data_IF_997090814805
#
_entry.id   IF_997090814805
#
_cell.length_a   1.000
_cell.length_b   1.000
_cell.length_c   1.000
_cell.angle_alpha   90.00
_cell.angle_beta   90.00
_cell.angle_gamma   90.00
#
_symmetry.space_group_name_H-M   'P 1'
#
loop_
_entity.id
_entity.type
_entity.pdbx_description
1 polymer ?
#
# COMPACT_ATOMS: atom_id res chain seq x y z
N UNK A 1 -4.83 -26.77 7.28
CA UNK A 1 -5.01 -26.34 5.75
C UNK A 1 -5.03 -24.69 5.90
N UNK A 2 -6.13 -24.26 6.25
CA UNK A 2 -6.84 -23.46 6.04
C UNK A 2 -7.44 -22.40 7.36
N UNK A 3 -6.64 -21.52 7.45
CA UNK A 3 -6.52 -20.29 8.81
C UNK A 3 -7.55 -19.72 8.85
N UNK A 4 -8.09 -19.06 8.03
CA UNK A 4 -9.34 -18.38 8.45
C UNK A 4 -10.63 -19.09 8.00
N UNK A 5 -10.55 -20.20 7.60
CA UNK A 5 -11.57 -20.83 7.98
C UNK A 5 -11.55 -21.73 9.62
N UNK A 6 -10.52 -21.65 9.42
CA UNK A 6 -10.61 -22.02 11.36
C UNK A 6 -10.90 -21.31 12.00
N UNK A 7 -10.77 -20.02 11.93
CA UNK A 7 -11.11 -18.69 12.49
C UNK A 7 -12.83 -18.54 12.35
N UNK A 8 -13.33 -18.61 11.47
CA UNK A 8 -14.45 -18.43 10.87
C UNK A 8 -15.24 -20.14 11.93
N UNK A 9 -14.88 -20.78 12.09
CA UNK A 9 -15.56 -21.89 12.72
C UNK A 9 -15.19 -21.73 14.35
N UNK A 10 -14.28 -21.32 14.42
CA UNK A 10 -14.20 -20.75 15.75
C UNK A 10 -15.07 -20.07 16.07
N UNK A 11 -15.28 -18.95 15.44
CA UNK A 11 -16.20 -17.83 15.93
C UNK A 11 -18.26 -18.12 15.71
N UNK A 12 -18.17 -18.98 14.83
CA UNK A 12 -19.39 -20.22 14.54
C UNK A 12 -19.58 -20.96 15.85
N UNK A 13 -19.05 -21.23 16.50
CA UNK A 13 -18.95 -22.50 17.62
C UNK A 13 -18.78 -22.19 19.16
N UNK A 14 -18.09 -20.69 19.37
CA UNK A 14 -18.12 -20.19 20.38
C UNK A 14 -18.54 -20.19 21.49
N UNK A 15 -18.28 -20.71 22.44
CA UNK A 15 -18.93 -21.22 23.73
C UNK A 15 -20.16 -19.77 24.54
N UNK A 16 -19.41 -18.72 24.47
CA UNK A 16 -20.65 -17.52 24.25
C UNK A 16 -21.27 -17.21 22.81
N UNK A 17 -22.91 -17.79 23.23
CA UNK A 17 -23.56 -17.18 22.05
C UNK A 17 -23.43 -15.43 21.65
N UNK A 18 -22.70 -14.37 22.33
CA UNK A 18 -22.56 -13.16 22.06
C UNK A 18 -21.77 -12.72 21.12
N UNK A 19 -20.57 -13.68 21.39
CA UNK A 19 -19.03 -14.39 20.31
C UNK A 19 -19.54 -14.57 18.73
N UNK A 20 -20.50 -15.33 18.80
CA UNK A 20 -20.65 -16.05 17.40
C UNK A 20 -21.53 -15.04 16.48
N UNK A 21 -21.54 -15.17 15.15
CA UNK A 21 -22.27 -14.16 14.30
C UNK A 21 -23.60 -14.27 14.39
N UNK A 22 -23.79 -12.91 14.63
CA UNK A 22 -25.77 -12.80 15.15
C UNK A 22 -26.62 -13.24 13.70
N UNK A 23 -26.51 -13.54 12.55
CA UNK A 23 -27.11 -13.87 11.44
C UNK A 23 -26.54 -14.74 10.62
N UNK A 24 -27.02 -16.10 9.82
CA UNK A 24 -26.70 -16.56 9.11
C UNK A 24 -26.76 -15.81 7.66
N UNK A 25 -26.78 -14.73 7.63
CA UNK A 25 -26.19 -13.87 6.74
C UNK A 25 -25.53 -13.31 6.84
N UNK A 26 -24.58 -12.75 8.15
CA UNK A 26 -23.25 -12.58 8.35
C UNK A 26 -22.14 -13.60 8.37
N UNK A 27 -22.81 -14.87 8.81
CA UNK A 27 -21.66 -16.08 8.30
C UNK A 27 -21.33 -16.42 7.23
N UNK A 28 -23.19 -16.45 5.98
CA UNK A 28 -22.66 -16.62 4.62
C UNK A 28 -21.80 -15.86 4.04
N UNK A 29 -21.86 -14.34 4.52
CA UNK A 29 -20.95 -13.19 3.89
C UNK A 29 -19.49 -13.61 4.16
N UNK A 30 -19.05 -13.73 5.42
CA UNK A 30 -17.67 -14.60 6.08
C UNK A 30 -17.36 -15.38 5.33
N UNK A 31 -18.20 -16.82 5.30
CA UNK A 31 -17.83 -18.04 4.44
C UNK A 31 -17.38 -17.43 3.33
N UNK A 32 -18.25 -16.81 2.34
CA UNK A 32 -18.00 -16.19 0.89
C UNK A 32 -16.87 -15.65 0.86
N UNK A 33 -16.17 -15.02 1.16
CA UNK A 33 -14.89 -14.09 1.93
C UNK A 33 -13.69 -15.56 2.28
N UNK A 34 -13.88 -16.43 2.53
CA UNK A 34 -12.80 -17.39 3.15
C UNK A 34 -12.90 -18.46 1.99
N UNK A 35 -14.19 -18.16 0.82
CA UNK A 35 -14.12 -19.69 -0.01
C UNK A 35 -13.76 -19.18 -0.96
N UNK A 36 -13.66 -17.71 -1.13
CA UNK A 36 -12.33 -16.69 -2.46
C UNK A 36 -11.16 -17.21 -1.97
N UNK A 37 -10.60 -16.86 -1.04
CA UNK A 37 -9.30 -17.14 -0.51
C UNK A 37 -9.03 -18.42 -1.03
N UNK A 38 -9.70 -19.95 -0.84
CA UNK A 38 -9.52 -20.95 -0.92
C UNK A 38 -9.36 -21.43 -2.07
N UNK A 39 -10.00 -20.65 -2.87
CA UNK A 39 -10.14 -20.80 -4.55
C UNK A 39 -9.49 -20.39 -4.95
N UNK A 40 -9.16 -18.99 -4.80
CA UNK A 40 -7.76 -18.45 -5.17
C UNK A 40 -6.21 -19.12 -4.70
N UNK A 41 -6.00 -19.77 -3.48
CA UNK A 41 -4.92 -20.45 -3.57
C UNK A 41 -5.33 -21.97 -4.07
N UNK A 42 -6.30 -22.51 -4.11
CA UNK A 42 -6.29 -23.92 -4.89
C UNK A 42 -6.12 -23.66 -6.34
N UNK A 43 -6.65 -22.74 -6.93
CA UNK A 43 -6.43 -22.42 -8.55
C UNK A 43 -5.54 -21.38 -9.02
N UNK A 44 -4.35 -20.80 -8.39
CA UNK A 44 -3.88 -20.04 -8.67
C UNK A 44 -4.02 -18.34 -9.23
N UNK A 45 -5.67 -18.73 -9.09
CA UNK A 45 -6.72 -17.68 -10.16
C UNK A 45 -7.22 -16.35 -9.08
N UNK A 46 -7.57 -15.20 -9.34
CA UNK A 46 -7.94 -14.62 -8.39
C UNK A 46 -9.28 -14.50 -8.03
N UNK A 47 -9.96 -14.52 -6.90
CA UNK A 47 -11.40 -14.77 -6.91
C UNK A 47 -11.88 -13.35 -6.45
N UNK A 48 -12.21 -12.34 -6.80
CA UNK A 48 -12.55 -11.29 -6.19
C UNK A 48 -14.02 -11.00 -6.04
N UNK A 49 -14.11 -10.24 -4.97
CA UNK A 49 -15.70 -9.91 -4.76
C UNK A 49 -15.90 -8.71 -3.87
N UNK A 50 -16.99 -8.34 -4.00
CA UNK A 50 -17.43 -6.81 -2.96
C UNK A 50 -17.72 -7.38 -1.37
N UNK A 51 -17.04 -6.99 -0.52
CA UNK A 51 -17.34 -6.85 0.71
C UNK A 51 -18.75 -5.86 1.21
N UNK A 52 -19.49 -6.68 2.12
CA UNK A 52 -21.02 -5.97 2.51
C UNK A 52 -20.73 -5.58 3.39
N UNK A 53 -19.51 -5.47 3.99
CA UNK A 53 -19.41 -4.28 5.59
C UNK A 53 -18.10 -3.41 5.40
N UNK A 54 -17.52 -3.75 4.07
CA UNK A 54 -16.20 -2.46 4.47
C UNK A 54 -16.32 -1.71 2.44
N UNK A 55 -15.80 -0.94 2.60
CA UNK A 55 -15.85 -0.21 1.46
C UNK A 55 -14.54 -0.75 0.39
N UNK A 56 -14.42 -0.40 -0.49
CA UNK A 56 -13.04 -0.90 -1.63
C UNK A 56 -11.97 -0.10 -0.88
N UNK A 57 -11.12 0.04 -0.39
CA UNK A 57 -9.55 0.65 -0.75
C UNK A 57 -9.97 2.09 -1.47
N UNK A 58 -9.84 3.29 -0.62
CA UNK A 58 -10.06 4.65 -0.99
C UNK A 58 -8.91 5.18 -2.08
N UNK A 59 -7.67 5.09 -1.27
CA UNK A 59 -6.54 5.19 -2.45
C UNK A 59 -5.28 4.07 -1.64
N UNK A 60 -4.52 3.97 -2.61
CA UNK A 60 -3.31 3.40 -2.27
C UNK A 60 -1.94 3.58 -1.27
N UNK A 61 -1.83 3.42 -1.11
CA UNK A 61 -0.33 3.53 -0.08
C UNK A 61 0.82 2.13 -0.30
N UNK A 62 2.45 2.49 -0.29
CA UNK A 62 2.98 1.87 -0.37
C UNK A 62 3.48 1.36 -1.79
N UNK A 63 3.24 2.51 -2.80
CA UNK A 63 3.20 2.21 -3.66
C UNK A 63 4.81 2.83 -4.61
N UNK A 64 4.88 4.09 -4.20
CA UNK A 64 5.77 4.69 -4.94
C UNK A 64 7.20 4.95 -4.13
N UNK A 65 7.12 4.02 -2.42
CA UNK A 65 8.55 3.73 -1.73
C UNK A 65 9.41 3.78 -2.39
N UNK A 66 9.60 2.37 -3.16
CA UNK A 66 10.80 2.30 -4.04
C UNK A 66 11.74 2.88 -4.82
N UNK A 67 10.55 3.49 -6.01
CA UNK A 67 10.70 4.18 -7.09
C UNK A 67 10.79 6.02 -6.50
N UNK A 68 10.67 6.43 -5.29
CA UNK A 68 10.54 8.06 -4.95
C UNK A 68 12.06 8.18 -4.42
N UNK A 69 12.80 6.82 -4.42
CA UNK A 69 14.48 6.77 -4.19
C UNK A 69 15.13 7.71 -5.13
N UNK A 70 14.57 7.32 -6.65
CA UNK A 70 15.21 7.37 -7.80
C UNK A 70 14.66 9.15 -7.77
N UNK A 71 13.71 9.90 -7.10
CA UNK A 71 13.50 11.16 -7.14
C UNK A 71 14.86 12.29 -6.42
N UNK A 72 15.86 11.84 -6.04
CA UNK A 72 17.39 12.30 -5.70
C UNK A 72 17.89 12.95 -7.21
N UNK A 73 17.82 12.07 -8.49
CA UNK A 73 18.04 12.87 -9.47
C UNK A 73 17.43 13.99 -10.16
N UNK A 74 16.02 14.11 -9.20
CA UNK A 74 15.53 15.47 -10.04
C UNK A 74 15.83 16.70 -8.73
N UNK A 75 15.86 16.19 -7.99
CA UNK A 75 15.91 17.40 -6.65
C UNK A 75 16.61 17.20 -5.73
N UNK A 76 17.74 16.06 -6.03
CA UNK A 76 18.75 15.87 -5.36
C UNK A 76 18.98 15.69 -3.49
N UNK A 77 17.61 15.42 -3.03
CA UNK A 77 17.37 14.85 -1.96
C UNK A 77 17.50 13.60 -1.48
N UNK A 78 18.24 13.41 -0.61
CA UNK A 78 17.57 11.45 -0.48
C UNK A 78 16.24 10.98 -0.01
N UNK A 79 15.23 10.34 -0.09
CA UNK A 79 14.28 10.24 -0.07
C UNK A 79 14.04 8.64 0.64
N UNK A 80 13.17 8.65 1.77
CA UNK A 80 13.34 7.46 2.55
C UNK A 80 12.26 6.53 1.91
N UNK A 81 12.16 5.25 2.06
CA UNK A 81 11.18 4.18 1.29
C UNK A 81 10.81 3.74 2.82
N UNK A 82 10.64 4.48 3.61
CA UNK A 82 9.47 3.88 4.58
C UNK A 82 8.04 4.71 4.26
N UNK A 83 6.95 3.27 4.98
CA UNK A 83 5.88 3.60 4.65
C UNK A 83 5.34 4.75 6.04
N UNK A 84 4.32 5.82 4.89
CA UNK A 84 3.57 6.77 6.27
C UNK A 84 2.28 6.30 6.75
N UNK A 85 2.33 6.00 7.78
CA UNK A 85 1.40 5.52 8.52
C UNK A 85 0.27 6.51 8.78
N UNK A 86 0.07 7.67 8.42
CA UNK A 86 -0.98 8.42 7.58
C UNK A 86 -1.88 8.46 6.28
N UNK A 87 -1.13 7.87 5.36
CA UNK A 87 -1.45 7.69 4.13
C UNK A 87 -1.84 6.11 4.46
N UNK A 88 -1.36 4.93 4.82
CA UNK A 88 -1.91 3.77 5.15
C UNK A 88 -3.16 4.17 5.80
N UNK A 89 -3.47 4.97 6.91
CA UNK A 89 -4.72 5.13 7.47
C UNK A 89 -6.01 5.53 6.74
N UNK A 90 -5.35 6.41 5.78
CA UNK A 90 -6.18 7.09 4.36
C UNK A 90 -6.96 6.33 3.43
N UNK A 91 -5.64 5.78 3.24
CA UNK A 91 -6.03 4.39 2.07
C UNK A 91 -6.85 3.04 2.53
N UNK A 92 -6.86 2.56 3.52
CA UNK A 92 -7.63 1.66 4.39
C UNK A 92 -9.04 1.99 3.97
N UNK A 93 -9.83 0.40 3.56
CA UNK A 93 -11.29 0.48 3.75
C UNK A 93 -11.89 1.29 4.73
N UNK A 94 -13.14 1.63 5.15
CA UNK A 94 -13.63 2.09 5.98
C UNK A 94 -15.58 1.18 5.92
N UNK A 95 -15.83 0.82 7.29
CA UNK A 95 -17.17 0.09 7.50
C UNK A 95 -17.95 1.03 6.86
N UNK A 96 -18.74 0.16 6.33
CA UNK A 96 -19.94 0.56 5.79
C UNK A 96 -21.31 1.04 6.84
N UNK A 97 -21.84 1.93 6.55
CA UNK A 97 -22.89 2.10 7.22
C UNK A 97 -24.37 1.18 6.91
N UNK A 98 -24.73 0.66 8.16
CA UNK A 98 -25.98 -0.44 7.53
C UNK A 98 -26.81 0.57 6.59
N UNK A 99 -27.72 -0.24 6.14
CA UNK A 99 -28.65 0.69 4.81
C UNK A 99 -30.40 0.91 6.02
N UNK A 100 -30.10 -0.11 7.03
CA UNK A 100 -31.63 -0.43 7.85
C UNK A 100 -31.12 0.45 9.30
N UNK A 101 -30.30 1.53 9.10
CA UNK A 101 -29.74 2.52 10.42
C UNK A 101 -30.61 3.69 10.18
N UNK A 102 -31.30 4.46 11.13
CA UNK A 102 -32.60 5.28 10.88
C UNK A 102 -31.50 6.90 10.34
N UNK A 103 -30.47 7.24 10.41
CA UNK A 103 -29.22 7.94 10.16
C UNK A 103 -28.89 7.79 8.98
N UNK A 104 -28.68 6.33 7.79
CA UNK A 104 -28.22 6.04 7.02
C UNK A 104 -28.77 7.03 5.72
N UNK A 105 -29.73 7.69 5.25
CA UNK A 105 -30.16 8.78 4.62
C UNK A 105 -29.52 9.89 4.88
N UNK A 106 -28.87 10.69 6.31
CA UNK A 106 -28.70 11.50 6.48
C UNK A 106 -26.81 11.54 6.45
N UNK A 107 -26.27 10.37 6.24
CA UNK A 107 -25.07 10.03 6.22
C UNK A 107 -24.89 9.95 4.89
N UNK A 108 -25.58 9.37 4.24
CA UNK A 108 -25.50 9.35 2.52
C UNK A 108 -25.49 10.51 1.98
N UNK A 109 -25.91 11.59 2.31
CA UNK A 109 -25.87 12.92 2.06
C UNK A 109 -24.83 14.05 2.42
N UNK A 110 -24.44 13.26 3.21
CA UNK A 110 -23.01 13.86 3.72
C UNK A 110 -21.76 12.98 3.16
N UNK A 111 -21.61 12.12 2.53
CA UNK A 111 -20.73 11.15 2.03
C UNK A 111 -19.51 11.53 0.96
N UNK A 112 -19.93 13.02 0.62
CA UNK A 112 -19.53 13.91 -0.65
C UNK A 112 -18.86 15.11 0.47
N UNK A 113 -19.31 15.24 0.88
CA UNK A 113 -19.02 16.62 1.91
C UNK A 113 -17.37 16.50 2.15
N UNK A 114 -16.95 17.40 2.59
CA UNK A 114 -15.74 17.73 3.14
C UNK A 114 -15.27 17.55 4.58
N UNK A 115 -14.55 16.60 5.74
CA UNK A 115 -14.68 16.46 6.71
C UNK A 115 -15.35 16.99 7.86
N UNK A 116 -14.81 18.42 7.93
CA UNK A 116 -15.15 19.80 8.64
C UNK A 116 -16.60 20.11 8.37
N UNK A 117 -17.21 20.16 7.11
CA UNK A 117 -18.88 20.17 6.91
C UNK A 117 -19.54 19.11 7.03
N UNK A 118 -18.88 17.66 6.77
CA UNK A 118 -19.52 16.74 7.70
C UNK A 118 -19.85 16.94 9.25
N UNK A 119 -18.96 16.98 9.85
CA UNK A 119 -19.19 17.49 10.87
C UNK A 119 -20.04 18.69 11.82
N UNK A 120 -20.34 19.77 10.80
CA UNK A 120 -21.25 20.56 11.02
C UNK A 120 -22.53 20.15 10.58
N UNK A 121 -22.86 19.30 9.44
CA UNK A 121 -24.20 18.99 9.25
C UNK A 121 -24.40 18.14 10.21
N UNK A 122 -23.60 16.81 10.80
CA UNK A 122 -24.31 15.80 12.02
C UNK A 122 -24.22 16.60 13.26
N UNK A 123 -23.28 17.69 13.53
CA UNK A 123 -23.75 18.79 14.73
C UNK A 123 -25.48 19.46 15.00
N UNK A 124 -25.13 20.05 13.02
CA UNK A 124 -27.27 20.70 13.53
C UNK A 124 -28.26 19.21 12.99
N UNK A 125 -28.30 18.14 12.72
CA UNK A 125 -28.45 17.11 12.89
C UNK A 125 -29.41 16.79 14.39
N UNK A 126 -27.84 16.93 15.31
CA UNK A 126 -28.38 16.43 16.52
C UNK A 126 -29.06 17.61 17.35
N UNK A 127 -28.45 18.68 17.10
CA UNK A 127 -29.22 19.96 17.53
C UNK A 127 -31.03 19.81 17.34
N UNK A 128 -31.00 19.66 15.93
CA UNK A 128 -32.63 20.05 15.62
C UNK A 128 -33.25 18.67 15.62
N UNK A 129 -32.84 17.92 16.54
CA UNK A 129 -33.63 16.77 17.00
C UNK A 129 -34.53 15.36 16.17
N UNK A 130 -33.59 15.57 15.39
CA UNK A 130 -34.02 14.11 14.92
C UNK A 130 -34.15 13.00 16.05
N UNK A 131 -33.55 13.04 17.46
CA UNK A 131 -34.24 12.62 18.19
C UNK A 131 -34.68 12.28 19.16
N UNK A 132 -36.38 13.14 18.66
CA UNK A 132 -37.54 13.46 19.04
C UNK A 132 -38.52 12.66 18.30
N UNK A 133 -38.56 12.64 16.94
CA UNK A 133 -39.27 12.11 15.83
C UNK A 133 -39.57 10.47 15.54
N UNK A 134 -39.21 9.72 16.44
CA UNK A 134 -39.06 8.36 16.37
C UNK A 134 -39.38 7.80 17.61
N UNK A 135 -40.63 7.28 17.99
CA UNK A 135 -40.88 6.32 19.67
C UNK A 135 -39.86 5.12 19.53
N UNK A 136 -38.83 5.13 18.79
CA UNK A 136 -37.90 4.39 19.02
C UNK A 136 -36.35 4.56 19.85
N UNK A 137 -36.04 3.91 20.84
CA UNK A 137 -34.97 4.54 21.90
C UNK A 137 -34.37 5.18 21.03
N UNK A 138 -33.57 6.37 21.45
CA UNK A 138 -32.73 7.47 21.24
C UNK A 138 -31.44 6.99 20.76
N UNK A 139 -31.32 4.94 22.02
CA UNK A 139 -30.05 4.80 21.53
C UNK A 139 -29.36 4.11 20.05
N UNK A 140 -30.62 4.21 19.37
CA UNK A 140 -30.44 2.82 18.01
C UNK A 140 -30.25 4.30 16.76
N UNK A 141 -30.36 5.88 17.25
CA UNK A 141 -30.05 6.66 15.57
C UNK A 141 -28.75 7.31 16.19
N UNK A 142 -28.16 6.94 17.46
CA UNK A 142 -26.89 7.32 17.40
C UNK A 142 -25.57 6.33 17.35
N UNK A 143 -25.31 5.20 17.03
CA UNK A 143 -24.18 4.62 17.07
C UNK A 143 -23.58 5.06 15.25
N UNK A 144 -23.97 4.82 14.39
CA UNK A 144 -23.56 5.11 13.24
C UNK A 144 -23.42 6.79 13.17
N UNK A 145 -23.90 7.90 13.35
CA UNK A 145 -23.51 9.12 13.55
C UNK A 145 -22.34 9.18 14.24
N UNK A 146 -22.32 8.40 15.58
CA UNK A 146 -20.69 9.06 16.10
C UNK A 146 -19.92 7.90 15.71
N UNK A 147 -19.84 7.02 14.77
CA UNK A 147 -18.58 6.66 14.11
C UNK A 147 -18.27 7.26 13.17
N UNK A 148 -19.32 8.24 11.99
CA UNK A 148 -19.33 8.68 11.49
C UNK A 148 -18.95 10.22 12.03
N UNK A 149 -18.80 10.64 13.19
CA UNK A 149 -18.17 11.39 13.61
C UNK A 149 -16.69 11.34 14.23
N UNK A 150 -16.49 10.41 14.70
CA UNK A 150 -14.96 9.61 15.04
C UNK A 150 -14.31 9.76 13.70
N UNK A 151 -14.66 9.07 12.46
CA UNK A 151 -14.17 9.36 10.98
C UNK A 151 -13.68 10.92 10.56
N UNK A 152 -14.77 11.96 10.76
CA UNK A 152 -14.14 12.91 9.93
C UNK A 152 -13.39 13.07 11.36
N UNK A 153 -13.62 13.05 12.41
CA UNK A 153 -12.18 13.81 13.32
C UNK A 153 -10.88 13.05 12.78
N UNK A 154 -10.91 11.68 12.34
CA UNK A 154 -9.88 11.18 12.05
C UNK A 154 -9.15 12.09 10.39
N UNK A 155 -10.17 11.97 9.69
CA UNK A 155 -10.23 12.89 8.46
C UNK A 155 -9.16 14.09 8.59
N UNK A 156 -9.82 14.61 9.58
CA UNK A 156 -8.89 15.96 9.89
C UNK A 156 -8.39 15.61 10.29
N UNK A 157 -7.17 14.44 10.68
CA UNK A 157 -5.84 14.25 11.39
C UNK A 157 -6.11 14.51 13.12
N UNK A 158 -6.90 14.77 13.49
CA UNK A 158 -7.60 14.39 14.91
C UNK A 158 -7.82 13.32 15.80
N UNK A 159 -6.96 12.14 15.87
CA UNK A 159 -6.91 11.21 16.33
C UNK A 159 -7.63 10.98 17.77
N UNK A 160 -7.32 12.26 18.78
CA UNK A 160 -7.39 12.11 20.26
C UNK A 160 -9.03 12.57 20.30
N UNK A 161 -9.69 12.97 19.41
CA UNK A 161 -10.90 13.22 19.66
C UNK A 161 -11.80 12.14 18.85
N UNK A 162 -11.41 11.58 17.67
CA UNK A 162 -12.17 10.39 17.83
C UNK A 162 -12.01 9.57 18.49
N UNK A 163 -10.92 9.37 19.38
CA UNK A 163 -10.93 7.97 20.53
C UNK A 163 -12.16 8.25 21.48
N UNK A 164 -11.98 9.75 21.50
CA UNK A 164 -12.97 10.10 23.09
C UNK A 164 -14.58 10.03 22.27
N UNK A 165 -14.90 9.96 21.36
CA UNK A 165 -16.03 9.72 20.58
C UNK A 165 -16.19 8.06 20.92
N UNK A 166 -15.57 7.43 20.07
CA UNK A 166 -15.60 6.10 20.25
C UNK A 166 -15.66 5.50 21.88
N UNK A 167 -14.77 5.94 22.63
CA UNK A 167 -15.05 5.51 24.07
C UNK A 167 -16.60 5.61 24.91
N UNK A 168 -17.32 7.27 24.11
CA UNK A 168 -18.46 7.55 24.56
C UNK A 168 -18.92 6.31 24.36
N UNK A 169 -18.94 6.23 22.36
CA UNK A 169 -19.66 5.08 21.95
C UNK A 169 -19.87 3.25 22.46
N UNK A 170 -18.71 3.37 22.80
CA UNK A 170 -18.16 1.41 23.45
C UNK A 170 -18.95 1.52 25.02
N UNK A 171 -19.72 2.76 25.40
CA UNK A 171 -20.30 2.76 26.89
C UNK A 171 -21.57 2.66 26.22
N UNK A 172 -22.23 3.18 25.59
CA UNK A 172 -23.17 3.08 25.24
C UNK A 172 -24.03 1.62 24.20
N UNK A 173 -22.87 0.95 23.21
CA UNK A 173 -23.51 0.53 22.86
C UNK A 173 -22.50 -1.37 23.29
N UNK A 174 -21.69 -1.17 23.56
CA UNK A 174 -20.73 -2.25 24.37
C UNK A 174 -19.29 -2.35 23.19
N UNK A 175 -18.56 -3.76 23.08
CA UNK A 175 -18.02 -4.14 22.68
C UNK A 175 -18.49 -4.42 21.09
N UNK A 176 -17.52 -3.54 19.82
CA UNK A 176 -18.34 -3.90 18.23
C UNK A 176 -17.08 -3.46 17.53
N UNK A 177 -16.79 -4.59 16.66
CA UNK A 177 -15.64 -4.35 15.18
C UNK A 177 -15.50 -3.04 14.87
N UNK A 178 -16.34 -2.17 14.64
CA UNK A 178 -16.28 -0.75 14.09
C UNK A 178 -15.49 0.14 14.65
N UNK A 179 -15.94 -0.13 16.50
CA UNK A 179 -15.06 0.69 16.90
C UNK A 179 -13.69 0.37 17.30
N UNK A 180 -13.40 -0.98 16.99
CA UNK A 180 -12.06 -1.61 16.91
C UNK A 180 -11.34 -1.00 15.77
N UNK A 181 -11.98 -1.09 14.62
CA UNK A 181 -11.29 -0.66 13.23
C UNK A 181 -11.38 1.06 13.41
N UNK A 182 -11.63 1.65 13.77
CA UNK A 182 -11.40 2.99 13.90
C UNK A 182 -10.75 3.45 15.21
N UNK A 183 -10.36 2.54 16.47
CA UNK A 183 -9.44 2.55 17.14
C UNK A 183 -7.53 2.29 16.45
N UNK A 184 -8.19 1.77 15.85
CA UNK A 184 -6.55 0.67 15.10
C UNK A 184 -6.47 2.16 13.91
N UNK A 185 -7.08 2.80 12.89
CA UNK A 185 -6.86 3.88 12.53
C UNK A 185 -6.37 4.87 13.02
N UNK A 186 -7.00 5.23 14.16
CA UNK A 186 -6.43 6.23 15.06
C UNK A 186 -5.03 6.07 15.61
N UNK A 187 -4.80 4.94 16.37
CA UNK A 187 -3.82 4.37 16.44
C UNK A 187 -2.54 4.54 15.49
N UNK A 188 -2.71 3.97 14.54
CA UNK A 188 -1.51 4.52 13.37
C UNK A 188 -1.37 5.92 13.24
N UNK A 189 -2.57 7.24 13.32
CA UNK A 189 -1.74 8.78 13.13
C UNK A 189 -1.23 8.83 14.58
N UNK A 190 -1.49 7.97 15.50
CA UNK A 190 -0.62 8.40 16.68
C UNK A 190 0.91 7.61 16.93
N UNK A 191 1.22 7.38 15.62
CA UNK A 191 2.28 6.21 15.77
C UNK A 191 2.01 4.95 16.79
N UNK A 192 1.08 4.50 17.18
CA UNK A 192 0.70 3.06 18.19
C UNK A 192 0.68 1.79 17.40
N UNK A 193 1.77 1.55 16.67
CA UNK A 193 1.76 0.13 15.68
C UNK A 193 1.41 -1.00 16.33
N UNK A 194 1.75 -1.23 17.43
CA UNK A 194 1.04 -2.79 18.74
C UNK A 194 0.28 -2.92 18.61
N UNK A 195 -0.65 -1.32 19.48
CA UNK A 195 -1.84 -1.04 20.20
C UNK A 195 -2.85 -1.59 18.84
N UNK A 196 -2.12 -0.54 17.64
CA UNK A 196 -3.02 -0.51 16.41
C UNK A 196 -3.25 -2.43 15.63
N UNK A 197 -2.23 -3.08 15.09
CA UNK A 197 -2.05 -4.16 15.28
C UNK A 197 -3.39 -5.12 15.94
N UNK A 198 -3.59 -4.98 17.37
CA UNK A 198 -4.31 -5.67 18.45
C UNK A 198 -5.96 -4.96 17.94
N UNK A 199 -5.92 -3.97 17.48
CA UNK A 199 -7.37 -3.82 17.36
C UNK A 199 -7.60 -4.22 15.77
N UNK A 200 -6.71 -4.17 14.94
CA UNK A 200 -6.87 -4.68 13.58
C UNK A 200 -7.05 -6.76 13.76
N UNK A 201 -6.44 -7.06 14.51
CA UNK A 201 -6.64 -8.56 14.97
C UNK A 201 -8.00 -8.79 15.34
N UNK A 202 -8.43 -7.99 16.39
CA UNK A 202 -9.98 -7.70 16.89
C UNK A 202 -10.81 -7.82 15.82
N UNK A 203 -10.94 -7.15 15.09
CA UNK A 203 -11.54 -6.92 13.30
C UNK A 203 -11.17 -8.28 12.82
N UNK A 204 -10.61 -8.76 12.55
CA UNK A 204 -9.86 -10.04 11.60
C UNK A 204 -10.86 -11.21 12.68
N UNK A 205 -10.98 -11.58 13.95
CA UNK A 205 -11.94 -12.52 14.47
C UNK A 205 -12.73 -11.98 14.53
N UNK A 206 -13.29 -10.70 14.05
CA UNK A 206 -15.12 -10.79 13.86
C UNK A 206 -15.42 -11.43 12.72
N UNK A 207 -14.47 -10.20 11.65
CA UNK A 207 -14.55 -10.65 10.15
C UNK A 207 -13.35 -11.61 9.24
N UNK A 208 -13.58 -12.59 9.65
CA UNK A 208 -12.38 -13.47 9.56
C UNK A 208 -12.30 -13.97 7.77
N UNK A 209 -13.09 -13.49 6.79
CA UNK A 209 -13.69 -13.00 5.37
C UNK A 209 -13.03 -12.09 4.59
N UNK A 210 -13.01 -10.88 5.41
CA UNK A 210 -12.64 -9.91 5.13
C UNK A 210 -10.96 -9.72 4.65
N UNK A 211 -10.68 -9.54 3.29
CA UNK A 211 -9.58 -8.44 3.20
C UNK A 211 -8.87 -7.11 3.72
N UNK A 212 -9.82 -6.45 4.00
CA UNK A 212 -9.65 -5.24 4.78
C UNK A 212 -8.84 -5.40 5.75
N UNK A 213 -9.27 -6.19 7.01
CA UNK A 213 -8.40 -6.15 8.36
C UNK A 213 -6.94 -6.75 8.49
N UNK A 214 -6.97 -7.88 6.86
CA UNK A 214 -5.94 -8.49 6.40
C UNK A 214 -4.61 -7.47 6.32
N UNK A 215 -5.01 -6.48 4.80
CA UNK A 215 -4.44 -5.45 4.63
C UNK A 215 -3.69 -4.48 5.81
N UNK A 216 -4.66 -4.54 6.80
CA UNK A 216 -4.36 -3.63 7.66
C UNK A 216 -3.34 -3.74 8.40
N UNK A 217 -3.39 -5.25 8.99
CA UNK A 217 -2.66 -6.30 9.70
C UNK A 217 -0.77 -6.60 8.89
N UNK A 218 -1.06 -6.39 7.54
CA UNK A 218 -0.09 -6.73 6.78
C UNK A 218 0.91 -4.72 6.96
N UNK A 219 0.40 -3.91 6.60
CA UNK A 219 0.79 -2.88 6.49
C UNK A 219 1.30 -2.37 7.72
N UNK A 220 0.87 -2.75 9.37
CA UNK A 220 0.85 -2.41 10.59
C UNK A 220 2.04 -3.02 10.69
N UNK A 221 2.06 -4.58 10.20
CA UNK A 221 3.54 -5.21 10.91
C UNK A 221 4.67 -4.94 9.99
N UNK A 222 4.42 -4.59 8.87
CA UNK A 222 5.38 -3.66 8.08
C UNK A 222 5.76 -2.28 8.55
N UNK A 223 4.98 -1.23 9.46
CA UNK A 223 5.21 0.06 9.95
C UNK A 223 6.11 -0.70 11.57
N UNK A 224 5.81 -1.46 12.26
CA UNK A 224 6.53 -2.24 13.19
C UNK A 224 8.02 -2.39 13.23
N UNK A 225 8.35 -2.83 12.02
CA UNK A 225 9.49 -3.29 11.17
C UNK A 225 10.07 -2.17 10.99
N UNK A 226 9.62 -1.43 10.36
CA UNK A 226 10.17 0.05 9.95
C UNK A 226 10.44 0.93 10.91
N UNK A 227 9.94 0.88 12.45
CA UNK A 227 10.10 1.75 13.17
C UNK A 227 9.98 1.58 14.81
N UNK A 228 10.17 0.47 15.41
CA UNK A 228 10.85 -0.80 16.24
C UNK A 228 11.48 -2.16 16.14
N UNK A 229 12.58 -1.71 17.17
CA UNK A 229 13.09 -2.46 17.38
C UNK A 229 12.14 -3.81 18.41
N UNK A 230 11.90 -5.05 17.83
CA UNK A 230 10.45 -5.61 18.19
C UNK A 230 11.83 -6.76 18.93
N UNK A 231 11.28 -7.10 19.83
CA UNK A 231 11.79 -8.67 20.87
C UNK A 231 11.70 -10.24 19.25
N UNK A 232 11.09 -10.24 18.15
CA UNK A 232 10.66 -11.06 17.35
C UNK A 232 10.37 -10.34 15.93
N UNK A 233 10.98 -9.97 15.50
CA UNK A 233 11.50 -9.30 14.35
C UNK A 233 10.90 -10.41 13.39
N UNK A 234 10.93 -11.59 13.38
CA UNK A 234 10.55 -12.94 12.33
C UNK A 234 9.36 -12.69 12.45
N UNK A 235 8.39 -13.16 13.74
CA UNK A 235 6.87 -12.76 13.76
C UNK A 235 6.33 -11.50 12.45
N UNK A 236 6.92 -10.47 12.99
CA UNK A 236 6.34 -9.70 11.98
C UNK A 236 6.64 -9.20 10.82
N UNK A 237 7.60 -10.03 10.22
CA UNK A 237 8.03 -10.75 8.62
C UNK A 237 7.22 -11.71 8.37
N UNK A 238 6.74 -12.71 8.99
CA UNK A 238 5.76 -14.07 8.71
C UNK A 238 4.33 -13.17 8.78
N UNK A 239 4.29 -11.95 9.23
CA UNK A 239 2.73 -12.08 9.31
C UNK A 239 2.76 -10.87 8.17
N UNK A 240 3.13 -9.73 8.07
CA UNK A 240 3.30 -8.82 7.12
C UNK A 240 3.31 -9.89 5.40
N UNK A 241 4.08 -10.66 5.50
CA UNK A 241 3.71 -11.66 3.82
C UNK A 241 3.13 -12.03 3.70
N UNK A 242 2.48 -13.11 4.74
CA UNK A 242 1.38 -13.61 5.01
C UNK A 242 0.28 -12.98 4.40
N UNK A 243 -0.58 -11.50 5.57
CA UNK A 243 -1.34 -11.10 5.09
C UNK A 243 -1.48 -10.42 3.67
N UNK A 244 -0.36 -9.71 3.02
CA UNK A 244 -0.11 -9.23 1.79
C UNK A 244 -0.03 -10.14 0.51
N UNK A 245 0.21 -11.14 0.94
CA UNK A 245 -0.16 -12.48 -0.05
C UNK A 245 -1.54 -12.94 -0.07
N UNK A 246 -1.91 -12.89 0.84
CA UNK A 246 -3.37 -13.63 1.20
C UNK A 246 -4.35 -12.59 0.19
N UNK A 247 -4.01 -11.49 0.15
CA UNK A 247 -5.23 -10.35 0.16
C UNK A 247 -5.15 -10.04 -1.41
N UNK A 248 -3.46 -10.20 -2.28
CA UNK A 248 -3.41 -10.21 -3.40
C UNK A 248 -3.96 -11.30 -4.18
N UNK A 249 -3.55 -12.30 -3.92
CA UNK A 249 -4.29 -13.78 -4.36
C UNK A 249 -5.46 -13.30 -4.81
N UNK A 250 -6.25 -13.25 -3.76
CA UNK A 250 -7.76 -13.30 -3.68
C UNK A 250 -8.30 -12.77 -4.36
N UNK A 251 -7.91 -10.57 -4.23
CA UNK A 251 -8.13 -9.35 -5.14
C UNK A 251 -7.25 -9.01 -5.36
N UNK A 252 -6.69 -8.28 -6.84
CA UNK A 252 -5.73 -7.83 -7.45
C UNK A 252 -6.13 -6.17 -7.72
N UNK A 253 -7.24 -5.28 -7.17
CA UNK A 253 -7.78 -4.36 -6.72
C UNK A 253 -7.06 -3.55 -5.70
N UNK A 254 -6.68 -4.17 -4.87
CA UNK A 254 -5.75 -3.88 -3.76
C UNK A 254 -4.22 -3.38 -3.84
N UNK A 255 -3.97 -3.13 -5.14
CA UNK A 255 -2.88 -2.89 -5.35
C UNK A 255 -1.39 -2.61 -4.42
N UNK A 256 -1.66 -2.13 -3.26
CA UNK A 256 -0.96 -1.69 -1.84
C UNK A 256 -0.39 -3.19 -1.23
N UNK A 257 -1.05 -4.42 -1.57
CA UNK A 257 -1.04 -5.47 -1.16
C UNK A 257 0.25 -6.36 -2.34
N UNK A 258 0.27 -5.88 -3.70
CA UNK A 258 0.79 -6.54 -4.26
C UNK A 258 2.82 -5.85 -4.15
N UNK A 259 2.77 -4.23 -3.88
CA UNK A 259 3.89 -3.69 -3.72
C UNK A 259 3.95 -4.02 -1.76
N UNK A 260 3.66 -4.03 -1.31
CA UNK A 260 3.75 -4.39 0.19
C UNK A 260 4.62 -6.29 0.47
N UNK A 261 4.05 -7.09 -0.94
CA UNK A 261 4.37 -8.04 -0.87
C UNK A 261 5.75 -8.55 -1.36
N UNK A 262 6.03 -7.43 -2.19
CA UNK A 262 6.91 -7.36 -3.28
C UNK A 262 8.01 -6.62 -2.13
N UNK A 263 8.24 -5.60 -1.28
CA UNK A 263 8.85 -5.42 -0.44
C UNK A 263 9.17 -6.26 0.12
N UNK A 264 8.90 -7.37 1.01
CA UNK A 264 8.70 -8.17 2.32
C UNK A 264 9.84 -9.47 1.37
N UNK A 265 8.99 -9.78 -0.10
CA UNK A 265 9.55 -10.61 -0.96
C UNK A 265 11.37 -10.08 -0.92
N UNK A 266 11.66 -9.06 -1.24
CA UNK A 266 12.49 -8.34 -1.55
C UNK A 266 13.86 -8.28 -0.32
N UNK A 267 13.05 -8.20 0.91
CA UNK A 267 13.68 -7.80 1.62
C UNK A 267 14.18 -9.13 2.48
N UNK A 268 13.44 -10.62 2.25
CA UNK A 268 14.03 -12.13 2.27
C UNK A 268 14.50 -12.70 1.36
N UNK A 269 15.70 -11.54 0.41
CA UNK A 269 15.87 -11.94 -0.64
C UNK A 269 15.10 -12.82 -1.75
N UNK A 270 14.11 -13.04 -1.69
CA UNK A 270 13.30 -13.78 -2.98
C UNK A 270 13.00 -12.75 -3.80
N UNK A 271 14.07 -12.11 -4.39
CA UNK A 271 13.61 -10.95 -5.28
C UNK A 271 12.82 -11.49 -7.04
N UNK A 272 13.06 -12.70 -7.34
CA UNK A 272 12.14 -13.36 -8.40
C UNK A 272 10.51 -13.23 -8.09
N UNK A 273 10.12 -13.55 -6.66
CA UNK A 273 9.07 -13.55 -6.20
C UNK A 273 8.66 -12.31 -6.35
N UNK A 274 9.11 -11.41 -5.78
CA UNK A 274 8.81 -9.94 -5.42
C UNK A 274 8.60 -9.11 -6.94
N UNK A 275 9.46 -9.85 -7.75
CA UNK A 275 9.06 -9.35 -9.50
C UNK A 275 7.82 -9.89 -10.19
N UNK A 276 7.79 -10.88 -9.51
CA UNK A 276 6.08 -12.30 -9.90
C UNK A 276 5.32 -11.12 -9.77
N UNK A 277 5.19 -10.99 -7.81
CA UNK A 277 4.12 -10.08 -7.91
C UNK A 277 3.50 -8.77 -8.57
N UNK A 278 4.62 -8.08 -8.38
CA UNK A 278 4.89 -6.76 -9.64
C UNK A 278 4.28 -6.81 -10.73
N UNK A 279 4.63 -7.74 -11.58
CA UNK A 279 4.31 -8.34 -13.29
C UNK A 279 3.07 -8.99 -12.61
N UNK A 280 1.98 -8.87 -11.63
CA UNK A 280 1.04 -9.63 -12.03
C UNK A 280 -0.30 -8.04 -11.75
N UNK A 281 0.90 -7.12 -11.28
CA UNK A 281 -0.23 -5.72 -11.41
C UNK A 281 -0.88 -5.96 -12.65
N UNK A 282 -2.78 -5.38 -12.68
CA UNK A 282 -2.77 -5.21 -14.13
C UNK A 282 -2.56 -4.07 -15.20
N UNK A 283 -2.52 -4.51 -16.54
CA UNK A 283 -2.02 -3.16 -17.27
C UNK A 283 -3.16 -1.90 -17.06
N UNK A 284 -4.37 -2.53 -17.14
CA UNK A 284 -5.33 -1.27 -16.53
C UNK A 284 -5.43 -0.67 -15.07
N UNK A 285 -3.89 -0.90 -14.16
CA UNK A 285 -4.02 -0.30 -13.16
C UNK A 285 -3.65 1.03 -13.53
N UNK A 286 -3.69 2.33 -13.00
CA UNK A 286 -2.84 3.56 -12.89
C UNK A 286 -1.52 3.03 -12.26
N UNK A 287 -1.14 2.19 -11.49
CA UNK A 287 -0.02 1.82 -10.75
C UNK A 287 0.76 1.01 -11.78
N UNK A 288 0.41 0.35 -12.93
CA UNK A 288 1.36 -0.32 -14.10
C UNK A 288 2.62 0.15 -13.97
N UNK A 289 2.65 1.22 -14.71
CA UNK A 289 3.93 1.57 -14.91
C UNK A 289 5.01 1.82 -13.49
N UNK A 290 4.57 2.09 -12.17
CA UNK A 290 4.92 2.13 -11.20
C UNK A 290 5.35 0.81 -11.09
N UNK A 291 5.09 -0.13 -10.74
CA UNK A 291 5.09 -1.44 -10.62
C UNK A 291 6.59 -2.39 -11.40
N UNK A 292 6.04 -1.89 -12.81
CA UNK A 292 6.89 -1.88 -13.63
C UNK A 292 8.45 -1.62 -13.37
N UNK A 293 8.25 0.27 -13.14
CA UNK A 293 9.70 0.50 -12.51
C UNK A 293 10.19 -0.15 -11.43
N UNK A 294 9.01 -0.36 -10.27
CA UNK A 294 9.40 -0.81 -8.70
C UNK A 294 10.89 -2.52 -9.24
N UNK A 295 10.20 -2.74 -10.34
CA UNK A 295 10.12 -4.56 -10.60
C UNK A 295 11.59 -3.99 -11.57
N UNK A 296 12.06 -3.27 -12.36
CA UNK A 296 13.45 -2.95 -12.59
C UNK A 296 14.43 -2.38 -11.73
N UNK A 297 14.03 -2.01 -10.19
CA UNK A 297 14.99 -1.55 -9.34
C UNK A 297 15.51 -2.50 -8.35
N UNK A 298 13.74 -3.31 -8.05
CA UNK A 298 14.28 -4.60 -7.32
C UNK A 298 15.22 -5.52 -8.10
N UNK A 299 15.16 -5.66 -9.17
CA UNK A 299 16.49 -6.29 -9.91
C UNK A 299 17.29 -5.74 -10.26
N UNK A 300 18.07 -4.74 -9.51
CA UNK A 300 19.29 -4.09 -9.79
C UNK A 300 19.54 -3.71 -8.28
N UNK A 301 18.73 -3.34 -7.17
CA UNK A 301 19.02 -2.98 -6.00
C UNK A 301 19.71 -4.44 -5.11
N UNK A 302 20.51 -3.99 -4.38
CA UNK A 302 21.11 -5.28 -3.17
C UNK A 302 21.52 -6.58 -4.09
N UNK A 303 22.57 -6.17 -4.80
CA UNK A 303 23.61 -7.52 -5.70
C UNK A 303 24.60 -6.37 -5.83
N UNK A 304 25.86 -7.24 -5.34
CA UNK A 304 26.99 -6.78 -5.88
C UNK A 304 27.03 -6.25 -7.30
N UNK A 305 27.63 -5.18 -8.11
CA UNK A 305 27.91 -5.15 -9.23
C UNK A 305 28.72 -6.33 -10.12
N UNK A 306 29.84 -7.42 -8.99
CA UNK A 306 29.96 -7.68 -9.70
C UNK A 306 29.50 -9.55 -10.01
N UNK A 307 28.05 -9.00 -9.17
CA UNK A 307 27.61 -10.61 -9.07
C UNK A 307 26.18 -10.34 -10.61
N UNK A 308 25.85 -8.95 -10.94
CA UNK A 308 24.98 -8.79 -11.56
C UNK A 308 25.28 -9.37 -12.81
N UNK A 309 24.02 -10.10 -13.51
CA UNK A 309 24.25 -10.75 -14.89
C UNK A 309 23.52 -9.51 -15.69
N UNK A 310 24.41 -10.38 -17.48
CA UNK A 310 23.78 -9.11 -18.42
C UNK A 310 22.56 -8.84 -18.40
N UNK A 311 21.59 -10.45 -18.29
CA UNK A 311 20.16 -10.79 -18.68
C UNK A 311 19.70 -9.63 -17.57
N UNK A 312 19.77 -9.77 -16.53
CA UNK A 312 18.70 -8.75 -15.37
C UNK A 312 19.35 -7.50 -16.07
N UNK A 313 20.43 -6.96 -16.61
CA UNK A 313 20.18 -5.68 -16.97
C UNK A 313 19.53 -5.35 -18.21
N UNK A 314 19.69 -6.09 -19.12
CA UNK A 314 18.68 -6.21 -20.66
C UNK A 314 16.98 -6.10 -20.34
N UNK A 315 16.87 -6.74 -18.98
CA UNK A 315 15.94 -7.00 -18.71
C UNK A 315 14.95 -5.82 -18.05
N UNK A 316 15.72 -4.89 -16.97
CA UNK A 316 15.42 -3.94 -16.63
C UNK A 316 15.40 -2.83 -17.67
N UNK A 317 16.51 -2.71 -18.77
CA UNK A 317 16.30 -1.71 -19.82
C UNK A 317 15.01 -2.05 -20.68
N UNK A 318 14.83 -3.34 -20.82
CA UNK A 318 13.63 -3.29 -21.83
C UNK A 318 12.60 -2.50 -20.92
N UNK A 319 12.09 -3.23 -19.37
CA UNK A 319 11.33 -2.68 -18.55
C UNK A 319 11.06 -0.61 -18.74
N UNK A 320 12.27 -0.39 -18.32
CA UNK A 320 12.02 1.18 -18.58
C UNK A 320 12.47 1.47 -19.98
N UNK A 321 12.08 0.83 -20.84
CA UNK A 321 12.45 1.26 -22.67
C UNK A 321 10.36 1.03 -22.88
N UNK A 322 9.98 0.62 -22.08
CA UNK A 322 8.48 0.06 -22.35
C UNK A 322 7.47 1.31 -21.57
N UNK A 323 8.11 2.03 -20.70
CA UNK A 323 7.06 3.35 -20.18
C UNK A 323 7.18 4.22 -21.39
N UNK A 324 5.47 4.95 -21.03
CA UNK A 324 5.44 6.25 -21.74
C UNK A 324 6.25 6.98 -21.71
N UNK A 325 5.94 8.23 -22.95
CA UNK A 325 7.26 9.24 -22.94
C UNK A 325 6.96 10.72 -21.85
N UNK A 326 5.43 10.30 -21.18
CA UNK A 326 4.74 11.27 -20.20
C UNK A 326 5.29 10.44 -18.97
N UNK A 327 5.61 9.43 -18.75
CA UNK A 327 5.87 8.94 -17.18
C UNK A 327 6.90 9.59 -16.61
N UNK A 328 7.05 10.13 -15.44
CA UNK A 328 7.27 11.26 -14.74
C UNK A 328 9.10 10.95 -14.47
N UNK A 329 9.00 9.71 -13.72
CA UNK A 329 10.36 8.73 -13.34
C UNK A 329 10.95 8.37 -14.79
N UNK A 330 10.63 8.25 -16.00
CA UNK A 330 11.46 7.60 -17.51
C UNK A 330 12.63 7.79 -17.25
N UNK A 331 13.29 9.26 -17.06
CA UNK A 331 14.35 9.93 -17.15
C UNK A 331 15.61 9.65 -16.27
N UNK A 332 14.83 9.55 -14.90
CA UNK A 332 15.89 9.38 -14.00
C UNK A 332 15.57 7.55 -13.58
N UNK A 333 14.88 6.62 -14.34
CA UNK A 333 14.99 5.42 -14.39
C UNK A 333 15.96 5.00 -15.16
N UNK A 334 15.86 5.54 -16.91
CA UNK A 334 16.93 5.54 -17.47
C UNK A 334 18.47 5.86 -17.32
N UNK A 335 18.60 6.81 -16.70
CA UNK A 335 20.02 7.38 -15.88
C UNK A 335 20.30 6.12 -14.61
N UNK A 336 19.39 5.51 -14.25
CA UNK A 336 19.69 4.61 -13.28
C UNK A 336 20.46 3.37 -14.10
N UNK A 337 19.54 2.73 -14.66
CA UNK A 337 19.58 1.59 -15.41
C UNK A 337 21.35 1.73 -16.19
N UNK A 338 21.55 2.58 -17.09
CA UNK A 338 22.15 3.31 -18.28
C UNK A 338 23.80 3.37 -16.97
N UNK A 339 23.97 4.08 -15.52
CA UNK A 339 24.36 4.35 -14.56
C UNK A 339 25.15 2.94 -13.93
N UNK A 340 24.25 2.25 -13.69
CA UNK A 340 24.24 0.28 -12.82
C UNK A 340 24.72 -0.18 -14.38
N UNK A 341 24.70 -0.22 -15.82
CA UNK A 341 25.29 -0.75 -17.00
C UNK A 341 26.91 -0.71 -17.71
N UNK A 342 26.61 0.85 -17.05
CA UNK A 342 27.91 1.48 -17.13
C UNK A 342 29.17 1.07 -15.92
N UNK A 343 28.58 0.89 -14.80
CA UNK A 343 29.77 0.25 -13.43
C UNK A 343 29.38 -1.10 -14.22
N UNK A 344 29.01 -1.70 -14.55
CA UNK A 344 29.05 -3.65 -14.67
C UNK A 344 29.83 -3.94 -15.46
N UNK A 345 29.94 -2.67 -16.78
CA UNK A 345 31.67 -2.61 -17.29
C UNK A 345 32.83 -2.27 -16.85
N UNK A 346 32.55 -1.19 -16.49
CA UNK A 346 33.77 -0.68 -15.23
C UNK A 346 34.41 -1.49 -14.49
N UNK A 347 33.73 -2.96 -14.08
CA UNK A 347 33.93 -3.60 -12.86
C UNK A 347 35.01 -4.65 -13.31
N UNK A 348 34.99 -4.74 -15.35
CA UNK A 348 35.27 -5.38 -15.89
C UNK A 348 34.75 -6.69 -16.71
N UNK A 349 33.52 -6.88 -16.65
CA UNK A 349 32.66 -7.57 -17.69
C UNK A 349 32.25 -6.90 -19.16
N UNK A 350 32.22 -8.01 -20.02
CA UNK A 350 32.22 -7.72 -21.43
C UNK A 350 30.50 -8.32 -21.63
N UNK A 351 29.74 -7.29 -22.16
CA UNK A 351 28.57 -7.86 -23.19
C UNK A 351 28.93 -9.14 -24.34
N UNK A 352 28.03 -9.43 -24.15
CA UNK A 352 27.87 -11.25 -25.30
C UNK A 352 27.58 -10.78 -26.58
N UNK A 353 26.57 -9.69 -26.36
CA UNK A 353 26.10 -8.95 -27.54
C UNK A 353 26.03 -7.41 -27.35
N UNK A 354 27.23 -6.58 -28.03
CA UNK A 354 27.69 -5.49 -27.79
C UNK A 354 26.77 -4.48 -28.76
N UNK A 355 26.64 -5.38 -30.05
CA UNK A 355 25.34 -4.46 -30.95
C UNK A 355 24.10 -4.77 -30.62
N UNK A 356 23.60 -5.44 -29.39
CA UNK A 356 22.03 -5.70 -29.43
C UNK A 356 21.90 -4.27 -28.44
N UNK A 357 21.22 -3.33 -28.72
CA UNK A 357 21.09 -1.83 -28.08
C UNK A 357 20.40 -2.25 -26.43
N UNK A 358 21.00 -1.45 -25.68
CA UNK A 358 19.89 -1.15 -24.28
C UNK A 358 19.75 0.17 -24.48
N UNK A 359 18.85 0.31 -24.07
CA UNK A 359 17.92 1.82 -23.97
C UNK A 359 18.56 2.92 -25.83
N UNK A 360 18.34 2.25 -26.43
CA UNK A 360 18.30 2.47 -27.70
C UNK A 360 20.40 2.39 -28.45
N UNK A 361 21.05 2.35 -27.36
CA UNK A 361 22.42 2.73 -27.22
C UNK A 361 22.96 1.40 -27.41
N UNK A 362 24.33 1.30 -28.12
CA UNK A 362 25.00 0.21 -28.07
C UNK A 362 25.81 -0.26 -26.84
N UNK A 363 25.72 -1.29 -26.23
CA UNK A 363 25.94 -2.05 -24.88
C UNK A 363 26.90 -2.17 -24.85
N UNK A 364 28.24 -1.04 -24.93
CA UNK A 364 29.32 -0.54 -24.72
C UNK A 364 29.76 0.10 -23.49
N UNK A 365 31.25 0.59 -23.06
CA UNK A 365 31.34 1.41 -22.48
C UNK A 365 31.12 3.05 -22.73
N UNK A 366 31.58 3.00 -24.31
CA UNK A 366 31.66 4.18 -25.56
C UNK A 366 29.62 4.62 -25.30
N UNK A 367 29.08 3.50 -25.46
CA UNK A 367 27.66 3.55 -25.86
C UNK A 367 26.46 3.97 -24.51
N UNK A 368 27.20 3.62 -23.21
CA UNK A 368 26.95 3.86 -22.14
C UNK A 368 27.00 5.27 -21.47
N UNK A 369 28.33 5.08 -21.69
CA UNK A 369 28.95 6.92 -21.35
C UNK A 369 27.86 7.99 -21.71
N UNK A 370 27.58 8.14 -23.36
CA UNK A 370 26.95 8.90 -24.03
C UNK A 370 25.75 9.10 -23.55
N UNK A 371 24.87 8.09 -23.39
CA UNK A 371 23.48 7.69 -22.97
C UNK A 371 23.30 8.35 -21.63
N UNK A 372 24.39 8.04 -19.94
CA UNK A 372 23.85 8.38 -19.24
C UNK A 372 24.67 9.76 -18.68
N UNK A 373 25.69 10.92 -20.33
CA UNK A 373 25.74 11.71 -20.60
C UNK A 373 24.70 12.26 -20.74
N UNK A 374 23.76 12.10 -21.95
CA UNK A 374 22.71 12.68 -22.47
C UNK A 374 20.97 12.78 -21.13
N UNK A 375 21.37 11.83 -20.51
CA UNK A 375 20.43 11.57 -19.40
C UNK A 375 20.11 12.77 -17.98
N UNK A 376 21.43 12.75 -17.78
CA UNK A 376 22.29 13.46 -16.75
C UNK A 376 21.89 15.00 -17.39
N UNK A 377 22.31 15.38 -18.59
CA UNK A 377 21.92 16.68 -18.99
C UNK A 377 20.64 16.78 -18.74
N UNK A 378 19.75 16.15 -19.35
CA UNK A 378 18.19 16.64 -19.81
C UNK A 378 17.45 16.87 -18.45
N UNK A 379 18.05 16.12 -17.09
CA UNK A 379 17.96 16.30 -15.50
C UNK A 379 17.72 17.53 -15.39
N UNK A 380 19.49 18.27 -15.38
CA UNK A 380 19.78 19.31 -15.10
C UNK A 380 19.52 20.28 -15.98
N UNK A 381 18.72 20.20 -17.00
CA UNK A 381 17.62 21.20 -17.63
C UNK A 381 16.11 21.33 -16.85
N UNK A 382 15.96 20.23 -16.49
CA UNK A 382 14.63 20.05 -16.15
C UNK A 382 14.56 20.22 -14.38
N UNK A 383 15.43 20.32 -13.60
CA UNK A 383 15.46 20.43 -12.36
C UNK A 383 15.52 22.32 -12.25
N UNK A 384 14.88 22.55 -10.84
CA UNK A 384 14.73 23.84 -10.78
C UNK A 384 16.09 24.57 -9.63
N UNK A 385 16.45 23.37 -9.05
CA UNK A 385 17.54 23.76 -8.17
C UNK A 385 19.19 24.24 -8.90
N UNK A 386 19.90 25.37 -8.99
CA UNK A 386 20.93 25.78 -9.10
C UNK A 386 21.64 24.81 -8.84
N UNK A 387 22.14 24.95 -7.48
CA UNK A 387 23.09 23.65 -6.51
C UNK A 387 23.26 22.04 -7.05
N UNK A 388 21.65 21.95 -7.09
CA UNK A 388 21.76 20.47 -7.79
C UNK A 388 22.25 20.47 -9.71
N UNK A 389 21.62 21.52 -10.01
CA UNK A 389 22.34 21.31 -11.64
C UNK A 389 23.65 21.20 -11.81
N UNK A 390 24.44 21.99 -11.16
CA UNK A 390 25.64 22.11 -11.02
C UNK A 390 26.20 20.50 -11.02
N UNK A 391 25.91 20.12 -9.69
CA UNK A 391 25.70 19.06 -9.64
C UNK A 391 25.92 17.72 -10.70
N UNK A 392 24.59 17.41 -11.39
CA UNK A 392 24.14 16.97 -12.32
C UNK A 392 24.96 17.02 -13.38
N UNK A 393 25.28 18.09 -13.77
CA UNK A 393 26.11 18.80 -14.79
C UNK A 393 27.57 18.06 -14.89
N UNK A 394 28.31 18.33 -13.61
CA UNK A 394 29.47 17.88 -13.20
C UNK A 394 29.82 16.33 -12.79
N UNK A 395 28.44 15.57 -12.59
CA UNK A 395 27.98 14.27 -13.06
C UNK A 395 28.49 13.82 -14.55
N UNK A 396 27.69 14.40 -15.67
CA UNK A 396 27.46 14.26 -17.05
C UNK A 396 28.97 14.65 -17.26
N UNK A 397 29.67 15.35 -16.84
CA UNK A 397 31.19 15.68 -17.78
C UNK A 397 31.87 14.40 -16.98
N UNK A 398 32.45 14.22 -15.64
CA UNK A 398 32.37 13.06 -15.27
C UNK A 398 32.45 11.55 -16.13
N UNK A 399 31.36 11.23 -16.84
CA UNK A 399 30.67 10.48 -17.13
C UNK A 399 30.94 10.47 -19.30
N UNK A 400 31.69 11.29 -19.02
CA UNK A 400 31.27 11.84 -20.98
C UNK A 400 32.39 11.14 -21.26
N UNK A 401 32.29 10.41 -22.70
CA UNK A 401 33.20 9.51 -23.28
C UNK A 401 34.27 10.38 -23.40
N UNK A 402 35.27 9.68 -23.47
CA UNK A 402 36.82 10.08 -23.96
C UNK A 402 37.11 10.13 -25.77
N UNK A 403 36.84 11.47 -25.69
CA UNK A 403 37.51 10.96 -27.63
C UNK A 403 38.88 11.16 -27.67
N UNK A 404 39.00 10.08 -28.32
CA UNK A 404 40.13 9.72 -28.83
C UNK A 404 40.60 10.84 -30.25
N UNK A 405 41.26 11.65 -29.98
CA UNK A 405 41.47 12.53 -31.17
C UNK A 405 43.52 12.47 -31.70
#
# INVERSE_FOLDING_TARGET
>A
DNEFFHRLLLRATDPDPKKRFQSAEEIAGQLTGVLREILAEQTGQENPGLSLVFSRQRTSFGTDELVGQTDVYVDGVSHDAALDPREVAHALPIPLVDPTDPSAPLLAAAVHSEPSQTLDALKHARENGIDRTSGTPAAAISGEVRLAEAKAHLDLGDPETALSVLDELQQSIGDHWKIEWYRGLAALQLDRFEPAFSHFETVLTALPGEAAPKLALAATAELILQHWESDDPDQWCRFSEKYYRTVWRTERNYVSAAFGLARQLADHGNKKAAIAALDEVPTSSRHYNVARMSSALTMLSGVPIAELDESTLREAARRVRALPAEESRSLQMRTLVLGTALDWIRYGNRSHTELEPILDLPFTEQGLRTGAEACLRALARATTSRTHRYALVDRANAVRPRSNF
#
